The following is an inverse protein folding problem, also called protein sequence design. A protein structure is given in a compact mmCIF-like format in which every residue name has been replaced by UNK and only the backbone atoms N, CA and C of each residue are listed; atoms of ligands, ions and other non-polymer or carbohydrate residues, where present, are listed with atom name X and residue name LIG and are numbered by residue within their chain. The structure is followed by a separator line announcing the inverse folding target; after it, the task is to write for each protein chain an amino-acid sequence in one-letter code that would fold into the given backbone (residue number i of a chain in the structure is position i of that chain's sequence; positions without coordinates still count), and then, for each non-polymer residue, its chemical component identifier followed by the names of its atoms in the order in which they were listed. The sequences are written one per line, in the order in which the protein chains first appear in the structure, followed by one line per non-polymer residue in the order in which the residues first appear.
data_IF_980712111567
#
_entry.id   IF_980712111567
#
_cell.length_a   1.000
_cell.length_b   1.000
_cell.length_c   1.000
_cell.angle_alpha   90.00
_cell.angle_beta   90.00
_cell.angle_gamma   90.00
#
_symmetry.space_group_name_H-M   'P 1'
#
loop_
_entity.id
_entity.type
_entity.pdbx_description
1 polymer ?
#
# COMPACT_ATOMS: atom_id res chain seq x y z
N UNK A 1 36.37 -29.08 -9.94
CA UNK A 1 37.19 -29.32 -8.94
C UNK A 1 36.80 -30.84 -8.57
N UNK A 2 36.17 -31.42 -8.20
CA UNK A 2 36.13 -32.49 -7.65
C UNK A 2 36.40 -33.90 -8.94
N UNK A 3 35.81 -33.63 -10.24
CA UNK A 3 36.45 -34.38 -11.75
C UNK A 3 37.58 -33.93 -12.39
N UNK A 4 37.95 -33.10 -11.11
CA UNK A 4 39.44 -32.17 -11.87
C UNK A 4 39.48 -31.84 -13.08
N UNK A 5 38.43 -31.60 -13.56
CA UNK A 5 38.46 -30.08 -14.78
C UNK A 5 38.74 -28.74 -14.61
N UNK A 6 38.49 -28.03 -13.15
CA UNK A 6 38.67 -27.44 -12.91
C UNK A 6 39.60 -27.13 -11.68
N UNK A 7 40.71 -26.91 -11.90
CA UNK A 7 41.92 -27.02 -10.71
C UNK A 7 41.29 -26.88 -9.77
N UNK A 8 41.93 -26.83 -8.20
CA UNK A 8 41.63 -26.06 -7.24
C UNK A 8 42.55 -24.51 -6.80
N UNK A 9 43.46 -24.31 -7.72
CA UNK A 9 43.87 -23.16 -8.01
C UNK A 9 43.15 -22.25 -8.50
N UNK A 10 42.30 -22.27 -9.43
CA UNK A 10 41.26 -21.68 -10.39
C UNK A 10 39.65 -21.76 -10.04
N UNK A 11 39.64 -22.27 -8.70
CA UNK A 11 38.56 -22.24 -7.89
C UNK A 11 38.07 -20.74 -8.37
N UNK A 12 36.49 -20.52 -8.52
CA UNK A 12 35.96 -19.50 -8.63
C UNK A 12 35.87 -18.44 -7.23
N UNK A 13 36.04 -17.26 -7.25
CA UNK A 13 36.39 -16.41 -5.87
C UNK A 13 35.10 -16.27 -4.79
N UNK A 14 33.78 -16.29 -5.91
CA UNK A 14 32.43 -16.48 -4.81
C UNK A 14 32.01 -17.73 -4.70
N UNK A 15 33.32 -18.99 -5.11
CA UNK A 15 32.48 -19.94 -4.06
C UNK A 15 32.52 -20.90 -3.10
N UNK A 16 33.66 -20.30 -2.35
CA UNK A 16 33.63 -20.52 -0.85
C UNK A 16 32.31 -19.11 -0.33
N UNK A 17 32.02 -18.33 -0.68
CA UNK A 17 30.91 -17.51 -0.39
C UNK A 17 29.49 -18.15 -0.41
N UNK A 18 29.19 -18.53 -1.87
CA UNK A 18 28.25 -19.50 -1.90
C UNK A 18 27.99 -21.11 -1.13
N UNK A 19 28.96 -21.50 -0.60
CA UNK A 19 29.32 -22.56 0.45
C UNK A 19 29.03 -22.32 1.85
N UNK A 20 29.77 -20.90 1.89
CA UNK A 20 29.56 -20.69 3.78
C UNK A 20 28.07 -19.75 3.55
N UNK A 21 27.26 -19.21 2.42
CA UNK A 21 25.97 -18.50 2.44
C UNK A 21 24.80 -19.10 1.23
N UNK A 22 24.38 -20.00 0.92
CA UNK A 22 24.23 -20.57 0.25
C UNK A 22 22.51 -20.01 0.26
N UNK A 23 21.67 -19.59 -0.77
CA UNK A 23 20.55 -18.65 -1.25
C UNK A 23 19.68 -19.78 -0.72
N UNK A 24 18.54 -19.04 0.11
CA UNK A 24 17.36 -20.20 0.39
C UNK A 24 16.47 -21.11 -0.51
N UNK A 25 16.70 -20.59 -2.00
CA UNK A 25 16.49 -21.38 -2.96
C UNK A 25 17.15 -21.45 -4.15
N UNK A 26 17.73 -22.73 -4.55
CA UNK A 26 18.83 -23.31 -5.07
C UNK A 26 18.23 -22.72 -6.38
N UNK A 27 19.48 -22.21 -7.25
CA UNK A 27 19.40 -21.36 -8.95
C UNK A 27 19.42 -22.47 -9.75
N UNK A 28 18.32 -23.59 -9.80
CA UNK A 28 17.85 -24.43 -11.03
C UNK A 28 17.23 -24.05 -12.48
N UNK A 29 17.28 -24.04 -13.13
CA UNK A 29 16.70 -24.06 -14.16
C UNK A 29 15.24 -24.80 -14.06
N UNK A 30 14.06 -23.82 -14.57
CA UNK A 30 12.54 -24.25 -14.24
C UNK A 30 12.21 -24.06 -15.49
N UNK A 31 11.96 -24.93 -16.55
CA UNK A 31 11.13 -24.12 -18.02
C UNK A 31 9.56 -23.62 -17.43
N UNK A 32 9.03 -22.45 -17.42
CA UNK A 32 7.90 -22.23 -16.91
C UNK A 32 6.73 -22.50 -17.96
N UNK A 33 5.63 -23.31 -16.66
CA UNK A 33 4.71 -23.99 -17.76
C UNK A 33 3.73 -22.95 -17.58
N UNK A 34 2.88 -22.95 -18.95
CA UNK A 34 1.99 -21.85 -19.53
C UNK A 34 0.84 -22.38 -18.32
N UNK A 35 0.03 -21.77 -17.41
CA UNK A 35 -1.07 -22.35 -16.76
C UNK A 35 -2.37 -22.60 -17.64
N UNK A 36 -2.61 -23.63 -17.33
CA UNK A 36 -3.86 -24.05 -18.23
C UNK A 36 -5.23 -23.10 -18.14
N UNK A 37 -5.77 -22.53 -18.78
CA UNK A 37 -7.20 -21.50 -18.64
C UNK A 37 -7.86 -22.12 -18.29
N UNK A 38 -8.58 -22.28 -17.07
CA UNK A 38 -9.87 -22.58 -16.32
C UNK A 38 -9.40 -23.16 -15.35
N UNK A 39 -8.05 -23.39 -15.00
CA UNK A 39 -8.23 -24.19 -13.59
C UNK A 39 -7.34 -22.86 -12.56
N UNK A 40 -8.36 -22.58 -11.85
CA UNK A 40 -7.57 -21.91 -10.11
C UNK A 40 -6.40 -22.29 -9.93
N UNK A 41 -5.15 -21.97 -10.17
CA UNK A 41 -3.88 -22.60 -9.72
C UNK A 41 -3.88 -22.27 -7.85
N UNK A 42 -3.37 -22.62 -6.78
CA UNK A 42 -3.06 -22.46 -5.78
C UNK A 42 -2.16 -21.15 -5.68
N UNK A 43 -1.57 -21.11 -7.13
CA UNK A 43 -0.72 -19.54 -6.78
C UNK A 43 -1.54 -18.32 -7.22
N UNK A 44 -2.79 -18.25 -6.42
CA UNK A 44 -3.15 -17.05 -6.86
C UNK A 44 -3.04 -16.17 -5.41
N UNK A 45 -2.41 -15.01 -6.09
CA UNK A 45 -1.79 -13.62 -4.79
C UNK A 45 -3.35 -13.25 -5.10
N UNK A 46 -3.50 -13.23 -3.20
CA UNK A 46 -5.26 -12.49 -2.96
C UNK A 46 -5.05 -10.97 -3.16
N UNK A 47 -6.12 -10.40 -3.30
CA UNK A 47 -6.03 -9.18 -3.36
C UNK A 47 -5.54 -8.21 -1.83
N UNK A 48 -5.19 -7.06 -2.16
CA UNK A 48 -5.03 -6.55 -0.58
C UNK A 48 -5.92 -5.68 -0.16
N UNK A 49 -6.88 -5.62 0.65
CA UNK A 49 -7.55 -4.88 1.27
C UNK A 49 -7.60 -4.34 2.86
N UNK A 50 -7.79 -3.06 3.21
CA UNK A 50 -7.93 -2.76 4.59
C UNK A 50 -9.16 -2.03 4.96
N UNK A 51 -9.19 -2.08 6.08
CA UNK A 51 -10.75 -1.52 6.82
C UNK A 51 -10.61 -0.09 6.28
N UNK A 52 -9.96 0.85 6.37
CA UNK A 52 -9.93 2.03 6.05
C UNK A 52 -10.23 2.10 4.31
N UNK A 53 -10.16 1.17 3.90
CA UNK A 53 -10.04 1.60 2.35
C UNK A 53 -11.36 1.89 1.41
N UNK A 54 -12.47 1.29 2.48
CA UNK A 54 -13.83 1.70 2.61
C UNK A 54 -13.80 2.95 2.47
N UNK A 55 -13.36 3.76 3.78
CA UNK A 55 -13.61 5.33 4.08
C UNK A 55 -12.72 5.91 3.20
N UNK A 56 -11.69 5.48 2.21
CA UNK A 56 -10.71 6.08 1.38
C UNK A 56 -11.36 6.54 0.16
N UNK A 57 -12.05 4.78 -0.01
CA UNK A 57 -13.33 5.29 -0.86
C UNK A 57 -14.45 6.38 -1.24
N UNK A 58 -14.68 6.73 -0.40
CA UNK A 58 -16.01 7.23 0.19
C UNK A 58 -15.39 8.93 -0.08
N UNK A 59 -14.21 9.05 0.78
CA UNK A 59 -13.39 10.14 0.65
C UNK A 59 -13.09 10.33 -0.79
N UNK A 60 -12.90 9.92 -1.42
CA UNK A 60 -12.38 9.93 -3.13
C UNK A 60 -13.51 10.52 -4.13
N UNK A 61 -14.79 9.72 -3.78
CA UNK A 61 -16.52 10.01 -4.25
C UNK A 61 -16.32 10.85 -4.16
N UNK A 62 -16.40 11.37 -2.87
CA UNK A 62 -17.06 12.91 -2.05
C UNK A 62 -16.19 14.05 -2.58
N UNK A 63 -15.08 14.04 -2.05
CA UNK A 63 -13.94 15.02 -2.05
C UNK A 63 -13.11 14.85 -3.42
N UNK A 64 -12.54 13.41 -4.00
CA UNK A 64 -11.22 13.62 -5.24
C UNK A 64 -10.27 13.46 -4.45
N UNK A 65 -9.13 14.33 -5.35
CA UNK A 65 -7.91 14.51 -4.61
C UNK A 65 -7.72 15.35 -4.38
N UNK A 66 -8.26 16.53 -4.08
CA UNK A 66 -8.05 17.77 -3.42
C UNK A 66 -7.08 18.66 -3.90
N UNK A 67 -6.89 19.89 -3.70
CA UNK A 67 -5.86 20.44 -4.15
C UNK A 67 -4.14 20.51 -3.80
N UNK A 68 -3.90 19.60 -2.58
CA UNK A 68 -2.35 19.04 -2.38
C UNK A 68 -2.27 17.77 -2.96
N UNK A 69 -1.03 17.94 -3.85
CA UNK A 69 -0.55 16.92 -4.21
C UNK A 69 0.11 15.75 -3.50
N UNK A 70 0.19 14.78 -3.58
CA UNK A 70 0.62 13.75 -2.94
C UNK A 70 2.46 13.88 -3.20
N UNK A 71 3.19 14.01 -2.45
CA UNK A 71 4.72 13.84 -2.27
C UNK A 71 4.78 12.26 -1.74
N UNK A 72 5.54 11.58 -3.20
CA UNK A 72 5.68 10.12 -2.48
C UNK A 72 7.15 10.01 -2.57
N UNK A 73 8.33 11.14 -2.91
CA UNK A 73 9.98 10.96 -2.07
C UNK A 73 9.37 11.13 -1.25
N UNK A 74 8.79 11.56 0.22
CA UNK A 74 8.79 11.70 1.24
C UNK A 74 8.22 10.35 2.25
N UNK A 75 8.83 9.38 2.99
CA UNK A 75 8.10 8.20 3.34
C UNK A 75 7.08 8.46 4.50
N UNK A 76 6.90 9.52 5.22
CA UNK A 76 6.30 10.07 5.91
C UNK A 76 5.14 11.12 5.68
N UNK A 77 5.10 11.30 4.28
CA UNK A 77 3.81 11.93 3.53
C UNK A 77 2.42 11.73 4.34
N UNK A 78 2.26 12.64 4.91
CA UNK A 78 0.42 12.33 5.18
C UNK A 78 -0.36 12.90 4.29
N UNK A 79 -1.28 12.67 3.41
CA UNK A 79 -2.39 12.86 2.77
C UNK A 79 -3.65 13.57 3.42
N UNK A 80 -4.31 14.49 2.46
CA UNK A 80 -5.48 15.04 2.53
C UNK A 80 -6.48 13.23 3.43
N UNK A 81 -6.61 12.98 2.61
CA UNK A 81 -7.26 11.55 2.29
C UNK A 81 -7.42 10.89 4.14
N UNK A 82 -5.54 10.72 4.60
CA UNK A 82 -5.05 10.30 5.63
C UNK A 82 -5.51 10.86 7.16
N UNK A 83 -5.12 12.52 6.93
CA UNK A 83 -5.94 13.07 7.61
C UNK A 83 -6.91 12.87 8.40
N UNK A 84 -7.97 12.68 6.89
CA UNK A 84 -9.42 12.31 7.39
C UNK A 84 -9.43 11.60 7.58
N UNK A 85 -8.60 10.25 7.62
CA UNK A 85 -9.27 8.66 8.09
C UNK A 85 -9.30 8.63 9.68
N UNK A 86 -7.53 9.58 9.84
CA UNK A 86 -7.01 9.54 11.27
C UNK A 86 -8.33 9.69 12.19
N UNK A 87 -9.07 11.40 11.66
CA UNK A 87 -10.26 11.72 12.37
C UNK A 87 -11.29 10.79 12.59
N UNK A 88 -11.61 10.39 11.33
CA UNK A 88 -12.41 9.25 11.45
C UNK A 88 -12.44 8.20 12.74
N UNK A 89 -11.26 7.47 12.65
CA UNK A 89 -11.06 6.70 13.67
C UNK A 89 -10.66 7.33 15.02
N UNK A 90 -10.62 8.59 14.92
CA UNK A 90 -10.41 8.99 16.55
C UNK A 90 -11.91 8.87 16.85
N UNK A 91 -12.99 9.56 16.14
CA UNK A 91 -14.31 9.65 16.25
C UNK A 91 -15.26 8.42 16.91
N UNK A 92 -14.47 7.42 15.74
CA UNK A 92 -15.18 6.00 15.71
C UNK A 92 -14.67 5.48 17.37
N UNK A 93 -13.20 5.75 17.90
CA UNK A 93 -12.56 5.23 19.28
C UNK A 93 -13.40 5.98 20.74
N UNK A 94 -13.91 7.37 20.17
CA UNK A 94 -15.11 7.67 21.48
C UNK A 94 -16.79 6.99 21.54
N UNK A 95 -16.60 5.87 20.35
CA UNK A 95 -18.05 5.29 20.63
C UNK A 95 -19.40 5.88 19.63
N UNK A 96 -18.82 6.85 19.06
CA UNK A 96 -20.05 6.97 17.43
C UNK A 96 -19.66 5.77 16.80
N UNK A 97 -20.72 4.95 16.09
CA UNK A 97 -20.66 4.08 15.23
C UNK A 97 -21.56 4.18 14.05
N UNK A 98 -22.25 5.68 13.43
CA UNK A 98 -23.07 6.22 12.77
C UNK A 98 -21.88 6.32 11.46
N UNK A 99 -22.19 5.81 10.80
CA UNK A 99 -21.38 5.94 9.82
C UNK A 99 -21.29 7.30 8.56
N UNK A 100 -22.19 7.90 8.43
CA UNK A 100 -22.46 9.18 7.73
C UNK A 100 -21.94 10.27 9.48
N UNK A 101 -22.90 10.45 10.39
CA UNK A 101 -22.52 11.20 11.16
C UNK A 101 -20.53 11.23 11.44
N UNK A 102 -19.95 9.88 11.37
CA UNK A 102 -18.29 9.99 11.46
C UNK A 102 -18.21 10.69 10.26
N UNK A 103 -18.30 10.00 9.51
CA UNK A 103 -17.69 10.52 7.60
C UNK A 103 -17.93 12.48 7.69
N UNK A 104 -19.49 13.21 7.88
CA UNK A 104 -19.39 14.43 8.14
C UNK A 104 -19.09 15.25 9.48
N UNK A 105 -18.58 14.48 10.58
CA UNK A 105 -17.80 14.72 11.70
C UNK A 105 -16.48 15.23 11.25
N UNK A 106 -15.86 13.88 10.89
CA UNK A 106 -14.72 14.39 10.52
C UNK A 106 -14.23 14.91 8.66
N UNK A 107 -15.04 15.78 8.34
CA UNK A 107 -15.04 16.78 7.49
C UNK A 107 -15.29 17.89 7.60
N UNK A 108 -16.09 17.72 9.16
CA UNK A 108 -16.51 19.42 9.76
C UNK A 108 -14.89 19.31 10.73
N UNK A 109 -14.73 18.50 11.52
CA UNK A 109 -13.22 18.39 12.43
C UNK A 109 -11.81 19.16 11.35
N UNK A 110 -11.95 18.72 10.09
CA UNK A 110 -10.55 18.68 9.55
C UNK A 110 -10.50 20.58 8.68
N UNK A 111 -12.06 20.57 8.26
CA UNK A 111 -12.71 22.05 8.09
C UNK A 111 -11.87 23.18 9.07
N UNK A 112 -12.27 22.71 10.40
CA UNK A 112 -11.93 23.81 11.77
C UNK A 112 -10.48 23.77 11.96
N UNK A 113 -9.97 22.19 11.43
CA UNK A 113 -8.32 22.74 11.36
C UNK A 113 -7.77 23.38 9.95
N UNK A 114 -8.77 23.99 9.26
CA UNK A 114 -8.30 25.20 8.26
C UNK A 114 -8.34 24.17 6.54
N UNK A 115 -8.44 22.69 6.56
CA UNK A 115 -8.14 22.38 5.88
C UNK A 115 -9.21 22.70 4.58
N UNK A 116 -8.80 22.69 3.60
CA UNK A 116 -10.26 22.65 2.34
C UNK A 116 -10.45 21.53 2.19
N UNK A 117 -11.85 21.34 1.95
CA UNK A 117 -12.73 20.32 1.23
C UNK A 117 -13.82 20.36 0.50
N UNK A 118 -13.38 20.06 -1.12
CA UNK A 118 -14.26 20.63 -1.87
C UNK A 118 -15.17 19.56 -2.50
N UNK A 119 -16.24 19.36 -2.52
CA UNK A 119 -17.39 18.42 -2.86
C UNK A 119 -17.23 18.45 -4.40
N UNK A 120 -17.07 16.94 -4.95
CA UNK A 120 -17.21 17.05 -6.62
C UNK A 120 -18.23 16.99 -6.77
N UNK A 121 -18.71 18.26 -7.86
CA UNK A 121 -19.72 18.67 -8.49
C UNK A 121 -20.85 20.09 -7.42
N UNK A 122 -19.96 20.80 -6.15
CA UNK A 122 -20.50 21.01 -5.27
C UNK A 122 -19.58 22.43 -5.42
N UNK A 123 -20.04 23.49 -4.59
CA UNK A 123 -18.96 24.86 -4.15
C UNK A 123 -17.90 24.65 -3.56
N UNK A 124 -17.10 25.16 -3.13
CA UNK A 124 -15.61 25.18 -2.41
C UNK A 124 -16.62 25.33 -1.03
N UNK A 125 -16.03 24.93 0.01
CA UNK A 125 -16.48 24.87 1.87
C UNK A 125 -15.25 24.90 2.02
N UNK A 126 -14.65 26.50 2.67
CA UNK A 126 -13.42 27.39 3.29
C UNK A 126 -14.38 27.96 4.33
N UNK A 127 -13.76 27.51 5.90
CA UNK A 127 -13.88 28.44 6.88
C UNK A 127 -13.55 29.93 6.32
N UNK A 128 -14.08 30.97 6.65
CA UNK A 128 -13.65 32.18 6.61
C UNK A 128 -12.59 32.70 8.27
#
# INVERSE_FOLDING_TARGET
MRAGVLKEKDKPIWYDVYAAFPPKREPLYVKPRTKVYGKQSADTVPDIFYKEDAIRAKFFEVYGNGPRAFDLSKGNFVSTCQRFIEKYQELEAQGLQDEDALFEGAGRALLSEGLILRRRGGATISTE
#
